data_IF_230164820923
#
_entry.id   IF_230164820923
#
_cell.length_a   1.000
_cell.length_b   1.000
_cell.length_c   1.000
_cell.angle_alpha   90.00
_cell.angle_beta   90.00
_cell.angle_gamma   90.00
#
_symmetry.space_group_name_H-M   'P 1'
#
loop_
_entity.id
_entity.type
_entity.pdbx_description
1 polymer ?
#
# COMPACT_ATOMS: atom_id res chain seq x y z
N UNK A 1 26.33 14.00 33.18
CA UNK A 1 25.75 14.40 32.04
C UNK A 1 25.24 14.05 31.38
N UNK A 2 23.93 13.85 31.77
CA UNK A 2 23.23 12.69 31.08
C UNK A 2 22.44 13.40 29.90
N UNK A 3 22.48 12.82 28.56
CA UNK A 3 21.97 13.51 26.92
C UNK A 3 20.43 13.07 27.52
N UNK A 4 19.46 13.67 27.49
CA UNK A 4 18.05 13.74 27.48
C UNK A 4 17.87 12.49 26.24
N UNK A 5 16.20 11.61 26.42
CA UNK A 5 15.98 11.33 25.15
C UNK A 5 15.22 11.90 24.37
N UNK A 6 15.23 13.09 23.95
CA UNK A 6 14.52 14.03 22.95
C UNK A 6 15.52 14.11 21.75
N UNK A 7 16.27 13.57 21.93
CA UNK A 7 17.20 13.75 20.85
C UNK A 7 17.15 12.21 19.76
N UNK A 8 16.46 11.43 20.07
CA UNK A 8 16.33 9.98 19.64
C UNK A 8 15.21 10.20 18.54
N UNK A 9 14.23 11.09 19.28
CA UNK A 9 12.83 11.27 18.37
C UNK A 9 12.98 12.33 17.45
N UNK A 10 13.69 13.25 17.73
CA UNK A 10 14.24 13.77 16.37
C UNK A 10 15.09 13.52 14.89
N UNK A 11 15.93 11.90 15.54
CA UNK A 11 16.68 11.26 14.46
C UNK A 11 15.51 10.76 13.35
N UNK A 12 14.48 9.70 14.07
CA UNK A 12 13.64 9.36 14.00
C UNK A 12 12.73 9.85 12.67
N UNK A 13 12.02 10.81 13.43
CA UNK A 13 11.40 12.30 12.91
C UNK A 13 12.27 12.43 11.23
N UNK A 14 13.83 12.40 10.89
CA UNK A 14 14.19 13.04 10.07
C UNK A 14 14.64 12.13 9.08
N UNK A 15 14.66 10.62 9.96
CA UNK A 15 14.87 9.85 8.66
C UNK A 15 13.34 9.20 7.95
N UNK A 16 12.50 9.90 8.39
CA UNK A 16 11.14 9.90 7.96
C UNK A 16 10.73 10.73 6.80
N UNK A 17 11.19 11.86 7.65
CA UNK A 17 11.21 12.85 6.32
C UNK A 17 12.07 12.92 5.51
N UNK A 18 12.91 12.47 5.56
CA UNK A 18 14.02 12.46 4.08
C UNK A 18 13.51 11.10 3.43
N UNK A 19 13.14 9.77 3.98
CA UNK A 19 12.75 9.31 3.14
C UNK A 19 11.23 9.06 2.46
N UNK A 20 10.41 10.05 3.28
CA UNK A 20 9.35 11.18 1.54
C UNK A 20 9.50 12.21 1.54
N UNK A 21 11.17 12.39 1.44
CA UNK A 21 11.62 13.50 0.37
C UNK A 21 12.31 12.79 -0.88
N UNK A 22 12.48 12.02 -0.52
CA UNK A 22 12.48 11.11 -1.94
C UNK A 22 11.69 11.08 -2.96
N UNK A 23 10.12 10.98 -2.63
CA UNK A 23 9.09 10.67 -3.25
C UNK A 23 8.67 12.13 -3.41
N UNK A 24 9.33 13.29 -3.55
CA UNK A 24 9.50 14.26 -3.93
C UNK A 24 9.63 14.54 -5.26
N UNK A 25 10.65 14.31 -5.79
CA UNK A 25 11.67 14.40 -7.02
C UNK A 25 10.00 13.58 -7.89
N UNK A 26 9.95 12.45 -7.64
CA UNK A 26 9.30 11.10 -8.21
C UNK A 26 7.61 12.05 -8.49
N UNK A 27 6.98 12.44 -7.52
CA UNK A 27 5.83 13.54 -7.49
C UNK A 27 6.24 14.81 -8.24
N UNK A 28 7.42 15.40 -8.27
CA UNK A 28 7.39 16.81 -9.16
C UNK A 28 8.13 16.33 -10.52
N UNK A 29 8.64 15.31 -10.40
CA UNK A 29 9.36 14.48 -12.11
C UNK A 29 7.61 14.11 -12.67
N UNK A 30 6.84 13.25 -12.30
CA UNK A 30 5.76 13.19 -12.84
C UNK A 30 4.52 14.06 -12.92
N UNK A 31 4.50 15.43 -12.46
CA UNK A 31 3.81 16.72 -12.90
C UNK A 31 4.87 17.61 -13.93
N UNK A 32 5.86 17.39 -13.68
CA UNK A 32 6.88 17.95 -14.77
C UNK A 32 7.19 17.14 -16.37
N UNK A 33 6.80 16.36 -16.44
CA UNK A 33 6.51 14.95 -17.59
C UNK A 33 4.79 15.59 -17.81
N UNK A 34 4.09 15.71 -17.12
CA UNK A 34 3.04 16.02 -17.62
C UNK A 34 2.91 17.27 -18.03
N UNK A 35 3.19 18.87 -17.68
CA UNK A 35 3.69 19.81 -18.34
C UNK A 35 4.78 19.89 -19.34
N UNK A 36 5.49 19.02 -19.84
CA UNK A 36 6.10 19.09 -20.72
C UNK A 36 5.56 18.32 -22.08
N UNK A 37 4.57 17.59 -22.08
CA UNK A 37 4.06 16.98 -23.32
C UNK A 37 3.00 18.26 -23.73
N UNK A 38 2.61 19.43 -23.25
CA UNK A 38 1.87 19.97 -23.50
C UNK A 38 2.25 21.43 -24.15
N UNK A 39 3.88 21.92 -24.76
CA UNK A 39 4.41 22.25 -25.41
C UNK A 39 4.45 22.24 -27.11
N UNK A 40 3.67 22.14 -27.57
CA UNK A 40 4.09 21.97 -29.05
C UNK A 40 4.29 23.29 -29.63
N UNK A 41 5.62 24.46 -30.11
CA UNK A 41 5.16 25.61 -30.75
C UNK A 41 5.21 25.84 -31.87
N UNK A 42 4.48 26.03 -32.63
CA UNK A 42 3.78 26.21 -33.91
C UNK A 42 3.14 26.00 -34.91
N UNK A 43 1.93 26.33 -34.72
CA UNK A 43 0.79 25.84 -35.51
C UNK A 43 0.24 27.81 -36.06
N UNK A 44 0.14 27.64 -37.46
CA UNK A 44 -0.25 29.38 -37.91
C UNK A 44 -1.45 29.52 -37.53
N UNK A 45 -1.64 30.58 -37.28
CA UNK A 45 -2.95 31.69 -36.85
C UNK A 45 -3.99 31.36 -37.65
N UNK A 46 -5.18 30.82 -37.94
CA UNK A 46 -6.38 31.16 -38.83
C UNK A 46 -7.72 31.20 -38.17
N UNK A 47 -8.18 32.47 -37.58
CA UNK A 47 -9.57 32.65 -37.76
C UNK A 47 -9.89 32.43 -36.75
N UNK A 48 -10.64 33.40 -35.61
CA UNK A 48 -11.61 33.10 -34.74
C UNK A 48 -13.04 31.91 -34.27
N UNK A 49 -12.78 30.96 -33.49
CA UNK A 49 -13.74 30.97 -32.47
C UNK A 49 -13.19 30.94 -31.48
N UNK A 50 -13.82 31.07 -30.12
CA UNK A 50 -13.52 31.34 -29.19
C UNK A 50 -13.77 29.55 -27.82
N UNK A 51 -12.63 28.99 -28.46
CA UNK A 51 -12.08 27.31 -27.95
C UNK A 51 -12.25 28.22 -25.98
N UNK A 52 -13.07 28.54 -25.45
CA UNK A 52 -13.08 28.15 -24.13
C UNK A 52 -11.74 27.00 -23.67
N UNK A 53 -10.65 27.44 -22.30
CA UNK A 53 -10.13 26.24 -22.41
C UNK A 53 -11.18 25.54 -21.92
N UNK A 54 -11.68 24.11 -22.60
CA UNK A 54 -12.38 22.93 -21.88
C UNK A 54 -11.30 22.38 -20.54
N UNK A 55 -11.70 22.31 -19.72
CA UNK A 55 -10.92 22.30 -18.36
C UNK A 55 -10.91 20.43 -18.83
N UNK A 56 -10.18 20.35 -18.01
CA UNK A 56 -9.70 18.54 -17.66
C UNK A 56 -11.25 18.02 -17.32
N UNK A 57 -11.79 18.41 -16.65
CA UNK A 57 -13.15 18.03 -16.10
C UNK A 57 -14.03 18.41 -17.06
N UNK A 58 -14.63 18.93 -18.23
CA UNK A 58 -15.07 19.24 -19.27
C UNK A 58 -14.59 17.78 -20.59
N UNK A 59 -13.65 17.39 -20.32
CA UNK A 59 -12.81 16.37 -21.57
C UNK A 59 -13.07 15.68 -21.06
N UNK A 60 -13.27 15.15 -19.00
CA UNK A 60 -13.62 14.10 -18.72
C UNK A 60 -14.98 13.15 -18.30
N UNK A 61 -15.89 14.80 -19.11
CA UNK A 61 -17.20 14.69 -18.87
C UNK A 61 -17.96 14.48 -20.28
N UNK A 62 -17.15 14.69 -21.74
CA UNK A 62 -17.82 14.64 -22.91
C UNK A 62 -17.72 13.22 -23.53
N UNK A 63 -17.64 12.21 -22.62
CA UNK A 63 -17.74 10.98 -23.54
C UNK A 63 -19.23 10.27 -22.72
N UNK A 64 -19.80 10.85 -22.54
CA UNK A 64 -21.54 10.34 -23.18
C UNK A 64 -21.72 9.56 -21.54
N UNK A 65 -22.79 8.91 -21.27
CA UNK A 65 -22.98 8.27 -19.86
C UNK A 65 -21.97 6.56 -19.87
N UNK A 66 -21.35 6.39 -20.43
CA UNK A 66 -20.91 5.75 -20.77
C UNK A 66 -18.88 5.80 -20.31
N UNK A 67 -18.31 6.83 -20.57
CA UNK A 67 -17.61 7.38 -20.10
C UNK A 67 -17.51 7.86 -18.91
N UNK A 68 -18.91 8.60 -18.10
CA UNK A 68 -19.15 9.11 -17.07
C UNK A 68 -18.93 7.99 -16.22
N UNK A 69 -19.74 6.79 -16.19
CA UNK A 69 -19.97 5.64 -16.01
C UNK A 69 -18.04 4.97 -15.48
N UNK A 70 -17.23 5.02 -16.37
CA UNK A 70 -15.86 4.50 -16.63
C UNK A 70 -15.16 5.26 -15.30
N UNK A 71 -14.99 6.56 -15.64
CA UNK A 71 -14.44 8.04 -14.89
C UNK A 71 -14.95 7.62 -13.02
N UNK A 72 -16.35 7.49 -13.15
CA UNK A 72 -16.95 7.35 -11.68
C UNK A 72 -16.18 5.88 -10.90
N UNK A 73 -16.45 4.74 -11.87
CA UNK A 73 -15.26 3.82 -11.14
C UNK A 73 -13.97 4.24 -10.96
N UNK A 74 -13.03 4.52 -11.89
CA UNK A 74 -11.43 4.84 -11.44
C UNK A 74 -11.73 5.86 -10.46
N UNK A 75 -12.75 6.69 -9.88
CA UNK A 75 -12.82 7.76 -8.87
C UNK A 75 -12.85 7.04 -7.85
N UNK A 76 -13.88 6.19 -7.67
CA UNK A 76 -14.32 5.02 -6.48
C UNK A 76 -12.50 4.51 -6.07
N UNK A 77 -12.13 3.77 -7.00
CA UNK A 77 -10.59 2.81 -6.89
C UNK A 77 -9.74 3.88 -5.98
N UNK A 78 -9.82 4.95 -6.45
CA UNK A 78 -9.00 6.01 -6.74
C UNK A 78 -8.61 6.41 -4.91
N UNK A 79 -10.17 7.14 -4.66
CA UNK A 79 -10.72 7.03 -3.11
C UNK A 79 -10.45 5.97 -2.63
N UNK A 80 -10.66 4.87 -2.29
CA UNK A 80 -10.43 3.76 -1.93
C UNK A 80 -9.43 3.05 -1.73
N UNK A 81 -8.10 3.41 -2.71
CA UNK A 81 -6.66 2.93 -2.65
C UNK A 81 -5.82 4.12 -2.07
N UNK A 82 -6.43 5.57 -1.86
CA UNK A 82 -5.95 6.47 -0.83
C UNK A 82 -6.32 6.38 1.01
N UNK A 83 -7.42 5.91 0.81
CA UNK A 83 -8.04 5.61 2.17
C UNK A 83 -7.39 4.29 3.28
N UNK A 84 -6.93 3.06 2.11
CA UNK A 84 -6.37 2.25 2.40
C UNK A 84 -5.12 2.75 2.79
N UNK A 85 -4.10 2.95 1.76
CA UNK A 85 -2.89 3.54 2.33
C UNK A 85 -3.09 4.39 3.28
N UNK A 86 -3.92 5.19 3.76
CA UNK A 86 -3.31 6.08 4.89
C UNK A 86 -3.81 5.05 6.03
N UNK A 87 -5.18 4.69 5.75
CA UNK A 87 -5.51 3.08 6.93
C UNK A 87 -4.14 2.42 7.27
N UNK A 88 -3.16 2.25 6.45
CA UNK A 88 -2.42 0.84 6.69
C UNK A 88 -0.48 1.70 6.94
N UNK A 89 -0.65 3.13 6.51
CA UNK A 89 0.20 3.78 7.08
C UNK A 89 0.16 4.02 8.62
N UNK A 90 -1.32 4.37 9.12
CA UNK A 90 -1.65 4.08 10.79
C UNK A 90 -1.51 3.30 10.92
N UNK A 91 -1.67 1.84 10.94
CA UNK A 91 -1.94 0.96 11.42
C UNK A 91 -0.42 0.12 11.50
N UNK A 92 0.35 -0.08 10.72
CA UNK A 92 1.38 -0.59 10.51
C UNK A 92 2.65 -0.19 11.22
N UNK A 93 2.52 0.19 12.38
CA UNK A 93 3.51 1.26 12.70
C UNK A 93 4.67 0.25 13.87
N UNK A 94 5.95 0.05 13.98
CA UNK A 94 6.48 -0.76 14.98
C UNK A 94 6.11 -0.62 16.22
N UNK A 95 5.92 0.04 16.79
CA UNK A 95 5.38 0.22 18.17
C UNK A 95 4.17 -0.59 18.57
N UNK A 96 3.54 -0.21 17.73
CA UNK A 96 1.63 -1.32 18.00
C UNK A 96 2.20 -3.08 17.71
N UNK A 97 3.08 -3.06 16.95
CA UNK A 97 3.81 -4.25 16.40
C UNK A 97 4.41 -5.37 17.85
N UNK A 98 5.19 -4.45 17.78
CA UNK A 98 6.41 -4.84 18.88
C UNK A 98 6.80 -3.76 19.38
N UNK A 99 5.72 -3.76 20.89
CA UNK A 99 6.38 -2.84 22.21
C UNK A 99 7.91 -2.63 22.41
N UNK A 100 8.38 -1.75 22.90
CA UNK A 100 9.40 -1.77 23.07
C UNK A 100 9.74 -2.54 24.80
N UNK A 101 10.71 -3.17 24.78
CA UNK A 101 10.54 -3.91 26.54
C UNK A 101 10.15 -5.57 26.66
N UNK A 102 8.76 -5.38 25.83
CA UNK A 102 8.00 -6.66 26.56
C UNK A 102 8.80 -7.72 26.01
N UNK A 103 9.90 -7.83 24.91
CA UNK A 103 11.03 -9.52 24.94
C UNK A 103 11.62 -9.56 26.18
N UNK A 104 12.45 -8.25 27.01
CA UNK A 104 13.34 -8.39 27.73
C UNK A 104 12.44 -8.62 29.47
N UNK A 105 11.21 -8.01 29.23
CA UNK A 105 10.29 -8.13 30.56
C UNK A 105 9.73 -9.72 30.42
N UNK A 106 9.42 -10.30 29.49
CA UNK A 106 9.06 -11.99 28.99
C UNK A 106 10.30 -12.62 29.75
N UNK A 107 11.47 -12.51 28.94
CA UNK A 107 12.96 -12.70 29.31
C UNK A 107 13.17 -13.47 30.48
N UNK A 108 12.69 -12.10 31.42
CA UNK A 108 13.09 -12.08 32.97
C UNK A 108 12.13 -13.46 33.55
N UNK A 109 10.63 -13.12 33.15
CA UNK A 109 9.48 -13.66 33.79
C UNK A 109 10.48 -15.43 34.06
N UNK A 110 9.98 -15.69 32.17
CA UNK A 110 11.05 -17.06 31.78
C UNK A 110 11.95 -17.32 32.69
N UNK A 111 13.01 -16.82 32.82
CA UNK A 111 14.29 -17.06 33.90
C UNK A 111 14.00 -17.10 35.29
N UNK A 112 13.18 -16.35 36.09
CA UNK A 112 12.47 -16.84 37.15
C UNK A 112 11.77 -17.62 37.33
N UNK A 113 11.23 -18.57 36.34
CA UNK A 113 10.35 -19.41 36.50
C UNK A 113 8.59 -19.27 36.92
N UNK A 114 8.29 -17.55 36.63
CA UNK A 114 7.07 -17.45 36.89
C UNK A 114 6.54 -17.44 35.51
N UNK A 115 6.03 -18.20 35.25
CA UNK A 115 5.00 -18.61 33.63
C UNK A 115 4.24 -17.55 33.51
N UNK A 116 3.09 -17.67 34.95
CA UNK A 116 1.65 -16.50 35.21
C UNK A 116 2.11 -15.04 34.92
N UNK A 117 3.36 -14.58 34.89
CA UNK A 117 3.87 -13.62 35.51
C UNK A 117 3.88 -13.02 34.20
N UNK A 118 4.81 -13.85 32.85
CA UNK A 118 5.05 -13.76 31.38
C UNK A 118 3.55 -14.03 31.07
N UNK A 119 2.68 -14.72 30.94
CA UNK A 119 1.95 -14.78 30.03
C UNK A 119 0.83 -13.36 30.42
N UNK A 120 0.59 -12.87 31.81
CA UNK A 120 0.51 -11.79 32.13
C UNK A 120 0.75 -10.48 31.45
N UNK A 121 2.24 -10.24 31.31
CA UNK A 121 2.78 -9.53 30.67
C UNK A 121 2.63 -9.40 28.78
N UNK A 122 2.47 -10.37 28.27
CA UNK A 122 1.86 -10.26 27.19
C UNK A 122 0.51 -9.99 26.92
N UNK A 123 -0.28 -10.63 27.94
CA UNK A 123 -2.02 -10.22 27.65
C UNK A 123 -2.15 -8.48 28.29
N UNK A 124 -1.51 -7.76 28.94
CA UNK A 124 -1.24 -6.58 29.51
C UNK A 124 -0.84 -5.43 28.43
N UNK A 125 -0.32 -6.37 26.91
CA UNK A 125 -0.21 -5.17 25.69
C UNK A 125 -0.32 -6.41 24.61
N UNK A 126 -0.96 -6.40 24.19
CA UNK A 126 -1.78 -7.19 22.47
C UNK A 126 -1.20 -6.74 21.45
N UNK A 127 -0.39 -7.17 20.78
CA UNK A 127 0.63 -7.25 19.99
C UNK A 127 0.74 -8.23 19.36
N UNK A 128 1.34 -8.34 17.65
CA UNK A 128 1.79 -9.44 16.94
C UNK A 128 3.20 -9.83 17.83
N UNK A 129 4.32 -9.39 18.40
CA UNK A 129 4.79 -10.13 19.28
C UNK A 129 4.42 -11.26 20.41
N UNK A 130 3.58 -10.45 20.99
CA UNK A 130 2.54 -10.79 22.56
C UNK A 130 1.97 -12.10 22.34
N UNK A 131 1.38 -12.44 20.60
CA UNK A 131 0.63 -13.41 20.15
C UNK A 131 1.77 -14.45 20.32
N UNK A 132 2.52 -14.40 19.59
CA UNK A 132 3.51 -15.37 19.01
C UNK A 132 4.38 -15.84 20.30
N UNK A 133 4.36 -14.84 21.51
CA UNK A 133 5.61 -14.92 22.58
C UNK A 133 4.42 -15.76 23.76
N UNK A 134 3.17 -15.90 23.58
CA UNK A 134 1.92 -16.33 23.87
C UNK A 134 1.80 -17.83 23.54
N UNK A 135 1.74 -18.49 22.28
CA UNK A 135 1.72 -19.31 22.00
C UNK A 135 2.62 -20.46 22.23
N UNK A 136 4.26 -19.59 22.84
CA UNK A 136 5.92 -20.11 22.75
C UNK A 136 5.46 -20.92 24.02
N UNK A 137 4.60 -20.04 25.11
CA UNK A 137 4.43 -20.17 26.71
C UNK A 137 3.93 -21.27 26.69
N UNK A 138 2.62 -21.31 26.05
CA UNK A 138 1.30 -22.26 26.13
C UNK A 138 1.79 -24.03 26.22
N UNK A 139 3.11 -23.88 25.14
CA UNK A 139 3.54 -25.29 24.47
C UNK A 139 4.90 -25.61 25.65
N UNK A 140 5.25 -25.10 26.50
CA UNK A 140 6.32 -24.98 27.65
C UNK A 140 6.83 -26.50 27.76
N UNK A 141 5.52 -26.87 28.48
CA UNK A 141 4.99 -28.06 29.17
C UNK A 141 5.59 -29.64 28.22
N UNK A 142 5.41 -29.47 27.05
CA UNK A 142 5.30 -30.25 26.00
C UNK A 142 6.74 -30.68 25.46
N UNK A 143 7.48 -29.55 25.51
CA UNK A 143 9.38 -29.46 25.43
C UNK A 143 9.76 -28.93 23.95
N UNK A 144 10.86 -28.56 23.43
CA UNK A 144 11.40 -27.42 23.20
C UNK A 144 10.89 -27.50 21.83
N UNK A 145 10.69 -28.64 21.10
CA UNK A 145 10.19 -29.04 19.62
C UNK A 145 8.70 -28.41 19.78
N UNK A 146 7.78 -28.84 20.40
CA UNK A 146 6.16 -27.70 20.51
C UNK A 146 6.73 -26.17 20.50
N UNK A 147 7.43 -25.75 21.71
CA UNK A 147 7.63 -24.33 21.49
C UNK A 147 8.03 -23.73 20.32
N UNK A 148 8.70 -24.17 19.66
CA UNK A 148 9.88 -24.07 18.63
C UNK A 148 8.69 -23.86 16.98
N UNK A 149 8.04 -25.13 17.30
CA UNK A 149 6.40 -25.13 16.31
C UNK A 149 5.61 -23.97 16.79
N UNK A 150 5.02 -24.11 17.63
CA UNK A 150 3.89 -23.18 18.16
C UNK A 150 4.48 -21.72 18.09
N UNK A 151 5.71 -20.87 18.11
CA UNK A 151 6.28 -20.16 17.89
C UNK A 151 6.51 -19.71 16.21
N UNK A 152 6.48 -20.71 15.47
CA UNK A 152 6.62 -20.84 14.08
C UNK A 152 5.00 -20.89 13.13
N UNK A 153 4.34 -21.57 13.88
CA UNK A 153 2.58 -21.56 13.09
C UNK A 153 1.91 -20.40 13.83
N UNK A 154 2.21 -19.43 14.77
CA UNK A 154 1.93 -18.54 15.58
C UNK A 154 2.77 -17.26 14.50
N UNK A 155 3.95 -17.05 14.16
CA UNK A 155 4.30 -16.10 13.36
C UNK A 155 3.69 -15.97 11.88
N UNK A 156 3.13 -17.60 10.98
CA UNK A 156 2.60 -18.16 9.91
C UNK A 156 1.33 -17.38 9.99
N UNK A 157 0.78 -17.28 11.01
CA UNK A 157 -0.65 -17.15 11.01
C UNK A 157 -0.77 -15.52 11.46
N UNK A 158 -0.12 -14.84 12.07
CA UNK A 158 0.30 -13.16 11.84
C UNK A 158 0.76 -12.64 11.30
N UNK A 159 1.57 -13.31 10.48
CA UNK A 159 2.20 -12.77 9.13
C UNK A 159 0.87 -12.41 7.89
N UNK A 160 0.16 -14.05 8.00
CA UNK A 160 -1.03 -13.97 6.77
C UNK A 160 -2.14 -13.02 6.82
N UNK A 161 -2.41 -13.00 8.53
CA UNK A 161 -3.59 -11.83 8.78
C UNK A 161 -2.80 -10.24 8.57
N UNK A 162 -1.68 -9.91 8.54
CA UNK A 162 -1.12 -8.61 7.88
C UNK A 162 -1.30 -8.57 6.51
N UNK A 163 -0.42 -9.59 5.55
CA UNK A 163 -0.49 -9.74 4.42
C UNK A 163 -1.81 -9.55 3.84
N UNK A 164 -3.17 -10.35 4.14
CA UNK A 164 -4.16 -10.09 3.81
C UNK A 164 -4.85 -8.75 4.22
N UNK A 165 -4.25 -7.84 4.40
CA UNK A 165 -4.81 -6.32 4.82
C UNK A 165 -4.60 -5.60 3.74
N UNK A 166 -3.26 -5.90 3.42
CA UNK A 166 -2.30 -5.26 1.86
C UNK A 166 -2.73 -5.24 0.66
N UNK A 167 -3.42 -6.88 0.86
CA UNK A 167 -3.66 -7.60 -0.41
C UNK A 167 -4.68 -6.76 -1.44
N UNK A 168 -5.93 -6.31 -0.62
CA UNK A 168 -6.46 -5.31 -1.49
C UNK A 168 -6.24 -4.26 -2.21
N UNK A 169 -4.69 -3.65 -1.45
CA UNK A 169 -4.33 -2.62 -2.39
C UNK A 169 -3.60 -3.01 -3.46
N UNK A 170 -3.00 -4.27 -3.76
CA UNK A 170 -2.56 -5.40 -5.08
C UNK A 170 -3.86 -5.68 -6.00
N UNK A 171 -5.05 -5.31 -5.50
CA UNK A 171 -6.19 -5.73 -6.06
C UNK A 171 -6.68 -4.91 -6.76
N UNK A 172 -6.75 -3.63 -6.45
CA UNK A 172 -7.38 -2.53 -7.39
C UNK A 172 -5.91 -1.91 -8.01
N UNK A 173 -4.63 -2.15 -7.41
CA UNK A 173 -3.47 -1.43 -8.42
C UNK A 173 -3.49 -2.38 -9.40
N UNK A 174 -4.04 -3.53 -9.88
CA UNK A 174 -3.86 -4.01 -10.82
C UNK A 174 -5.66 -4.29 -11.94
N UNK A 175 -6.60 -4.04 -11.18
CA UNK A 175 -7.83 -4.05 -11.83
C UNK A 175 -7.84 -2.69 -12.53
N UNK A 176 -7.45 -1.19 -12.04
CA UNK A 176 -7.75 0.29 -12.04
C UNK A 176 -6.88 0.23 -13.76
N UNK A 177 -5.61 -0.70 -14.32
CA UNK A 177 -5.65 -0.57 -15.42
C UNK A 177 -6.08 -1.06 -16.42
N UNK A 178 -7.09 -2.49 -15.99
CA UNK A 178 -7.68 -2.84 -16.73
C UNK A 178 -9.08 -2.54 -16.97
N UNK A 179 -9.56 -1.79 -15.95
CA UNK A 179 -10.94 -0.72 -16.42
C UNK A 179 -10.41 0.29 -17.15
N UNK A 180 -8.94 1.03 -17.04
CA UNK A 180 -8.94 2.01 -18.03
C UNK A 180 -8.78 1.87 -19.44
N UNK A 181 -8.11 0.33 -19.45
CA UNK A 181 -8.10 -0.46 -21.27
C UNK A 181 -9.77 -1.22 -21.54
N UNK A 182 -10.35 -1.48 -20.56
CA UNK A 182 -11.76 -1.48 -20.76
C UNK A 182 -12.56 -0.34 -21.51
N UNK A 183 -12.07 1.29 -21.02
CA UNK A 183 -12.53 2.39 -21.46
C UNK A 183 -12.05 2.44 -22.98
N UNK A 184 -10.81 2.55 -23.22
CA UNK A 184 -10.48 2.41 -24.71
C UNK A 184 -11.41 1.21 -25.60
N UNK A 185 -11.64 -0.20 -24.79
CA UNK A 185 -12.30 -0.63 -26.17
C UNK A 185 -13.29 0.06 -26.36
N UNK A 186 -14.23 -0.01 -25.42
CA UNK A 186 -15.75 1.10 -25.17
C UNK A 186 -15.50 2.38 -26.09
N UNK A 187 -14.71 3.25 -26.32
CA UNK A 187 -14.79 4.39 -26.96
C UNK A 187 -14.19 3.55 -28.47
N UNK A 188 -13.64 3.32 -28.71
CA UNK A 188 -12.88 2.71 -29.73
C UNK A 188 -14.44 2.11 -30.19
N UNK A 189 -15.16 1.27 -29.59
CA UNK A 189 -16.78 0.77 -30.10
C UNK A 189 -17.49 1.86 -30.94
N UNK A 190 -17.93 3.15 -29.47
CA UNK A 190 -18.79 4.08 -29.93
C UNK A 190 -18.42 5.13 -30.84
N UNK A 191 -16.83 5.06 -30.89
CA UNK A 191 -16.29 5.90 -32.53
C UNK A 191 -16.66 5.33 -33.27
N UNK A 192 -16.20 3.96 -33.70
CA UNK A 192 -16.91 3.24 -35.16
C UNK A 192 -17.95 3.16 -35.47
N UNK A 193 -19.12 3.03 -34.19
CA UNK A 193 -20.21 2.82 -34.58
C UNK A 193 -21.14 4.14 -34.62
N UNK A 194 -20.32 5.02 -34.79
CA UNK A 194 -20.99 6.92 -35.29
C UNK A 194 -20.31 6.99 -36.64
N UNK A 195 -19.50 6.13 -36.88
CA UNK A 195 -18.84 6.40 -38.28
C UNK A 195 -20.05 5.47 -38.89
N UNK A 196 -20.26 4.40 -38.68
CA UNK A 196 -20.82 3.42 -39.28
C UNK A 196 -22.48 4.05 -39.70
N UNK A 197 -22.61 4.14 -38.64
CA UNK A 197 -24.19 5.38 -38.82
C UNK A 197 -24.69 6.16 -39.64
N UNK A 198 -23.07 7.07 -39.54
CA UNK A 198 -23.40 7.84 -40.58
C UNK A 198 -22.99 7.64 -42.41
N UNK A 199 -22.81 6.86 -42.38
CA UNK A 199 -22.42 5.93 -44.19
C UNK A 199 -21.55 6.39 -44.33
N UNK A 200 -20.34 6.60 -43.48
CA UNK A 200 -19.11 7.03 -43.51
C UNK A 200 -19.00 8.93 -43.86
N UNK A 201 -20.14 9.25 -43.46
CA UNK A 201 -19.98 11.39 -43.75
C UNK A 201 -19.53 11.58 -42.14
N UNK A 202 -18.97 10.52 -41.34
CA UNK A 202 -18.28 11.14 -39.93
C UNK A 202 -16.60 11.86 -40.17
N UNK A 203 -16.98 13.20 -39.94
CA UNK A 203 -15.98 13.73 -40.06
C UNK A 203 -14.07 13.15 -38.99
N UNK A 204 -13.49 13.37 -39.67
CA UNK A 204 -12.01 13.13 -39.49
C UNK A 204 -12.09 13.81 -37.86
N UNK A 205 -12.35 14.42 -37.13
CA UNK A 205 -12.27 15.61 -36.35
C UNK A 205 -13.44 14.03 -34.86
N UNK A 206 -14.50 14.17 -35.22
CA UNK A 206 -15.47 12.97 -34.58
C UNK A 206 -14.77 12.13 -34.27
N UNK A 207 -13.87 11.35 -34.97
CA UNK A 207 -13.24 10.09 -34.74
C UNK A 207 -12.34 9.86 -33.40
N UNK A 208 -11.23 11.35 -34.10
CA UNK A 208 -10.39 11.45 -33.25
C UNK A 208 -11.16 11.50 -31.81
N UNK A 209 -12.14 12.40 -31.30
CA UNK A 209 -12.53 12.94 -30.05
C UNK A 209 -12.83 12.05 -29.30
N UNK A 210 -13.49 10.93 -30.17
CA UNK A 210 -13.42 9.55 -29.50
C UNK A 210 -12.42 8.53 -29.30
N UNK A 211 -11.37 8.60 -30.25
CA UNK A 211 -10.53 8.10 -29.82
C UNK A 211 -9.49 8.48 -28.12
N UNK A 212 -9.49 10.30 -28.59
CA UNK A 212 -8.97 10.66 -27.14
C UNK A 212 -9.52 10.49 -25.85
N UNK A 213 -11.24 10.86 -25.94
CA UNK A 213 -11.89 9.99 -24.91
C UNK A 213 -11.09 8.31 -24.28
N UNK A 214 -11.14 7.91 -25.49
CA UNK A 214 -10.55 6.33 -24.83
C UNK A 214 -9.58 5.81 -24.38
N UNK A 215 -8.77 6.96 -24.58
CA UNK A 215 -7.05 6.99 -24.15
C UNK A 215 -6.97 7.97 -22.87
N UNK A 216 -7.96 8.90 -22.60
CA UNK A 216 -7.84 9.49 -21.07
C UNK A 216 -8.21 8.41 -20.10
N UNK A 217 -9.03 7.73 -20.38
CA UNK A 217 -9.59 6.56 -19.35
C UNK A 217 -8.31 5.63 -19.20
N UNK A 218 -7.55 5.44 -20.19
CA UNK A 218 -5.95 4.40 -19.76
C UNK A 218 -5.03 5.30 -19.10
N UNK A 219 -4.83 6.67 -19.02
CA UNK A 219 -4.01 7.68 -18.27
C UNK A 219 -4.66 7.53 -16.83
N UNK A 220 -5.89 7.53 -16.63
CA UNK A 220 -6.76 7.55 -15.55
C UNK A 220 -6.32 6.07 -14.59
N UNK A 221 -6.10 4.97 -15.60
CA UNK A 221 -6.27 3.85 -15.03
C UNK A 221 -4.80 3.83 -14.26
N UNK A 222 -3.68 3.88 -15.23
CA UNK A 222 -2.51 4.23 -14.40
C UNK A 222 -2.24 4.78 -13.28
N UNK A 223 -3.28 6.38 -13.76
CA UNK A 223 -2.29 7.48 -12.47
C UNK A 223 -3.07 6.33 -10.54
N UNK A 224 -4.22 5.86 -10.84
CA UNK A 224 -4.68 5.24 -9.86
C UNK A 224 -3.41 3.79 -9.14
N UNK A 225 -2.95 3.07 -10.43
CA UNK A 225 -2.16 1.79 -10.09
C UNK A 225 -0.89 1.82 -9.67
N UNK A 226 -0.01 3.23 -10.06
CA UNK A 226 0.89 3.14 -10.25
C UNK A 226 1.45 3.39 -8.51
N UNK A 227 0.39 4.75 -8.14
CA UNK A 227 0.64 4.43 -6.21
C UNK A 227 -0.15 3.59 -5.91
N UNK A 228 -0.75 2.92 -5.99
CA UNK A 228 -0.87 1.79 -5.14
C UNK A 228 -0.34 0.51 -5.29
N UNK A 229 0.17 -0.29 -6.27
CA UNK A 229 1.37 -0.92 -6.25
C UNK A 229 2.52 -0.47 -5.56
N UNK A 230 2.90 0.43 -6.26
CA UNK A 230 3.98 1.03 -5.02
C UNK A 230 4.10 1.24 -3.82
N UNK A 231 2.71 1.20 -3.28
CA UNK A 231 1.97 1.54 -1.91
C UNK A 231 2.26 -0.20 -1.20
N UNK A 232 1.29 -1.25 -1.97
CA UNK A 232 1.79 -2.33 -1.58
C UNK A 232 3.00 -3.11 -1.61
N UNK A 233 3.88 -2.79 -2.81
CA UNK A 233 5.34 -3.15 -2.53
C UNK A 233 5.61 -2.63 -1.06
N UNK A 234 6.04 -1.23 -0.50
CA UNK A 234 6.66 -0.58 0.14
C UNK A 234 5.66 -1.67 1.49
N UNK A 235 5.18 -1.56 2.06
CA UNK A 235 3.94 -1.99 2.90
C UNK A 235 4.34 -3.53 2.84
N UNK A 236 4.45 -4.32 2.00
CA UNK A 236 4.62 -6.30 1.92
C UNK A 236 6.37 -5.88 2.72
N UNK A 237 7.36 -5.23 2.18
CA UNK A 237 8.26 -5.10 2.39
C UNK A 237 8.59 -4.44 4.09
N UNK A 238 7.91 -4.04 4.76
CA UNK A 238 7.89 -3.35 6.31
C UNK A 238 7.38 -4.39 6.69
N UNK A 239 6.25 -5.45 6.22
CA UNK A 239 5.90 -6.41 7.15
C UNK A 239 6.81 -7.73 7.13
N UNK A 240 7.33 -8.29 6.17
CA UNK A 240 8.27 -8.71 5.96
C UNK A 240 9.77 -8.58 6.97
N UNK A 241 10.27 -7.44 7.11
CA UNK A 241 11.02 -6.92 7.83
C UNK A 241 10.19 -7.07 9.29
N UNK A 242 9.34 -6.48 9.75
CA UNK A 242 8.42 -6.94 11.12
C UNK A 242 8.39 -8.58 11.42
N UNK A 243 8.13 -9.56 10.86
CA UNK A 243 8.04 -10.44 11.03
C UNK A 243 9.04 -11.13 11.33
N UNK A 244 10.75 -10.99 10.30
CA UNK A 244 11.67 -11.55 10.49
C UNK A 244 12.13 -10.43 11.93
N UNK A 245 11.63 -9.56 12.50
CA UNK A 245 12.62 -8.94 13.86
C UNK A 245 11.64 -9.52 14.76
N UNK A 246 10.29 -10.16 14.56
CA UNK A 246 9.50 -11.01 15.21
C UNK A 246 10.09 -12.82 16.14
N UNK A 247 10.42 -12.94 14.86
CA UNK A 247 11.00 -14.13 14.43
C UNK A 247 12.48 -14.37 15.59
N UNK A 248 13.14 -13.12 15.40
CA UNK A 248 14.35 -12.81 15.96
C UNK A 248 14.02 -12.76 17.57
N UNK A 249 13.20 -11.70 17.84
CA UNK A 249 13.30 -11.58 19.62
C UNK A 249 12.71 -12.97 20.27
N UNK A 250 11.60 -13.39 19.26
CA UNK A 250 10.78 -14.99 20.24
C UNK A 250 12.26 -15.64 20.34
N UNK A 251 12.86 -16.23 19.45
CA UNK A 251 13.36 -16.81 19.92
C UNK A 251 14.71 -16.38 20.79
N UNK A 252 15.53 -15.30 20.82
CA UNK A 252 16.06 -14.58 21.92
C UNK A 252 15.59 -14.77 23.26
N UNK A 253 14.17 -14.50 23.35
CA UNK A 253 13.53 -14.83 24.33
C UNK A 253 13.79 -16.53 25.33
N UNK A 254 13.24 -16.98 24.21
CA UNK A 254 13.30 -19.17 24.67
C UNK A 254 14.74 -19.34 24.34
N UNK A 255 15.60 -18.85 23.83
CA UNK A 255 16.93 -19.74 24.05
C UNK A 255 17.48 -20.24 25.68
N UNK A 256 17.37 -19.19 26.45
CA UNK A 256 18.20 -19.37 27.57
C UNK A 256 17.09 -21.00 28.66
N UNK A 257 15.89 -21.16 28.04
CA UNK A 257 14.98 -22.10 28.62
C UNK A 257 15.57 -23.35 28.00
N UNK A 258 16.08 -23.45 26.32
CA UNK A 258 16.86 -24.47 25.49
C UNK A 258 18.12 -24.39 26.12
N UNK A 259 18.23 -24.23 26.44
CA UNK A 259 19.86 -24.40 27.58
C UNK A 259 19.90 -25.34 28.49
N UNK A 260 18.66 -24.66 29.01
CA UNK A 260 18.16 -25.68 30.99
C UNK A 260 18.19 -26.61 31.14
N UNK A 261 17.07 -26.78 29.43
CA UNK A 261 16.86 -28.17 28.84
C UNK A 261 17.76 -28.92 28.59
N UNK A 262 18.64 -29.00 27.70
CA UNK A 262 19.76 -29.81 27.39
C UNK A 262 20.72 -30.31 28.16
N UNK A 263 20.52 -29.35 29.73
CA UNK A 263 21.62 -29.77 30.61
C UNK A 263 21.17 -30.69 31.50
N UNK A 264 20.02 -31.07 31.41
CA UNK A 264 18.98 -32.08 32.31
C UNK A 264 19.54 -33.36 31.75
#
# INVERSE_FOLDING_TARGET
>A
MTRGPINKLNQSWRRIICRSLWMLPLIAWLTLVSSQCFAQPGAPESGGEDVAPSGFLAILFSGGIVGAIMILILLLLSLTAAYLIFDHLMTIRRKDLMPDGLSDQVRQCLMSGDLKAAQEACQSRPSFLSFVLLHGISELDFGWNAVEKAVEDALAEQSARLFRKIEYLSVIGNIAPMVGLLGTVIGMIIAFQNVASTQGTASAPQLAEGIYQALVTTVGGLIVAIPAIGAFAIFRNRIDQFVAEAAYMAQHVFTPLRRKNKAK
#
